data_IF_701899967089
#
_entry.id   IF_701899967089
#
_cell.length_a   1.000
_cell.length_b   1.000
_cell.length_c   1.000
_cell.angle_alpha   90.00
_cell.angle_beta   90.00
_cell.angle_gamma   90.00
#
_symmetry.space_group_name_H-M   'P 1'
#
loop_
_entity.id
_entity.type
_entity.pdbx_description
1 polymer ?
#
# COMPACT_ATOMS: atom_id res chain seq x y z
N UNK A 1 -29.31 -8.35 2.08
CA UNK A 1 -29.27 -9.47 1.81
C UNK A 1 -30.19 -10.34 2.13
N UNK A 2 -30.41 -11.26 0.72
CA UNK A 2 -31.75 -11.71 0.95
C UNK A 2 -31.58 -13.20 0.65
N UNK A 3 -31.70 -14.39 1.32
CA UNK A 3 -31.50 -15.99 1.66
C UNK A 3 -31.93 -16.13 0.34
N UNK A 4 -31.58 -17.13 -0.32
CA UNK A 4 -32.38 -18.10 -1.49
C UNK A 4 -32.27 -19.16 -1.06
N UNK A 5 -31.25 -20.12 -0.66
CA UNK A 5 -31.20 -21.09 0.23
C UNK A 5 -30.20 -21.10 1.84
N UNK A 6 -29.83 -22.05 2.34
CA UNK A 6 -29.50 -22.35 3.41
C UNK A 6 -27.95 -21.84 3.36
N UNK A 7 -27.36 -21.69 1.92
CA UNK A 7 -26.09 -21.38 1.89
C UNK A 7 -25.61 -20.04 0.87
N UNK A 8 -26.91 -20.04 -0.07
CA UNK A 8 -26.43 -18.92 -0.91
C UNK A 8 -27.66 -17.75 -0.76
N UNK A 9 -26.98 -16.64 -1.20
CA UNK A 9 -28.15 -15.26 -0.61
C UNK A 9 -28.06 -14.20 -1.67
N UNK A 10 -29.07 -13.74 -1.86
CA UNK A 10 -28.50 -12.34 -2.79
C UNK A 10 -27.87 -10.94 -2.02
N UNK A 11 -27.53 -10.10 -2.52
CA UNK A 11 -26.53 -9.21 -1.78
C UNK A 11 -27.14 -8.05 -2.77
N UNK A 12 -27.73 -7.01 -2.45
CA UNK A 12 -27.81 -5.65 -3.33
C UNK A 12 -26.70 -4.62 -2.44
N UNK A 13 -25.90 -4.03 -3.47
CA UNK A 13 -24.91 -3.02 -3.50
C UNK A 13 -25.04 -1.89 -4.47
N UNK A 14 -25.86 -0.45 -4.28
CA UNK A 14 -25.79 0.36 -5.04
C UNK A 14 -26.76 0.43 -6.34
N UNK A 15 -27.77 -0.93 -5.74
CA UNK A 15 -28.60 -1.00 -7.15
C UNK A 15 -28.05 -2.28 -7.55
N UNK A 16 -27.38 -2.78 -7.95
CA UNK A 16 -26.23 -4.28 -8.37
C UNK A 16 -26.39 -5.38 -7.35
N UNK A 17 -27.13 -6.57 -7.46
CA UNK A 17 -27.58 -7.87 -7.07
C UNK A 17 -26.11 -8.91 -7.09
N UNK A 18 -25.94 -9.03 -6.31
CA UNK A 18 -24.72 -10.10 -6.09
C UNK A 18 -24.88 -11.45 -5.34
N UNK A 19 -25.16 -12.53 -6.19
CA UNK A 19 -24.84 -13.98 -5.53
C UNK A 19 -24.08 -14.19 -4.57
N UNK A 20 -23.88 -14.73 -3.46
CA UNK A 20 -22.72 -15.44 -2.73
C UNK A 20 -23.74 -16.57 -2.43
N UNK A 21 -22.63 -17.56 -2.65
CA UNK A 21 -22.47 -18.93 -2.55
C UNK A 21 -21.36 -19.53 -1.19
N UNK A 22 -22.29 -19.41 -0.13
CA UNK A 22 -21.08 -19.67 1.02
C UNK A 22 -20.21 -21.21 1.31
N UNK A 23 -21.21 -21.90 0.25
CA UNK A 23 -20.43 -23.79 0.81
C UNK A 23 -19.33 -23.20 -0.44
N UNK A 24 -19.43 -22.87 -1.39
CA UNK A 24 -18.58 -22.80 -2.95
C UNK A 24 -17.61 -21.51 -2.14
N UNK A 25 -17.86 -20.59 -1.23
CA UNK A 25 -16.75 -19.67 -0.61
C UNK A 25 -16.83 -18.67 -2.35
N UNK A 26 -18.16 -18.50 -3.00
CA UNK A 26 -17.83 -17.82 -4.36
C UNK A 26 -18.65 -16.10 -3.95
N UNK A 27 -18.49 -15.47 -4.88
CA UNK A 27 -19.51 -13.89 -4.92
C UNK A 27 -19.23 -13.47 -6.71
N UNK A 28 -20.37 -13.23 -6.84
CA UNK A 28 -20.04 -12.51 -8.39
C UNK A 28 -19.13 -11.03 -8.17
N UNK A 29 -18.80 -11.11 -7.51
CA UNK A 29 -18.10 -9.92 -7.27
C UNK A 29 -16.59 -10.47 -7.13
N UNK A 30 -16.63 -11.42 -7.41
CA UNK A 30 -14.90 -12.49 -7.67
C UNK A 30 -13.73 -11.99 -6.50
N UNK A 31 -13.98 -11.24 -5.28
CA UNK A 31 -12.81 -10.90 -4.58
C UNK A 31 -13.20 -12.08 -3.51
N UNK A 32 -13.84 -12.72 -3.24
CA UNK A 32 -14.27 -13.89 -2.37
C UNK A 32 -13.58 -15.36 -2.85
N UNK A 33 -13.24 -15.35 -4.34
CA UNK A 33 -12.68 -16.52 -4.92
C UNK A 33 -11.07 -15.92 -4.77
N UNK A 34 -9.99 -14.72 -5.37
CA UNK A 34 -9.40 -14.63 -5.68
C UNK A 34 -8.59 -14.23 -4.50
N UNK A 35 -9.17 -13.76 -3.49
CA UNK A 35 -8.24 -13.09 -1.97
C UNK A 35 -8.73 -14.10 -1.19
N UNK A 36 -9.34 -15.19 -1.94
CA UNK A 36 -10.02 -16.68 -0.56
C UNK A 36 -10.40 -15.92 0.77
N UNK A 37 -10.85 -14.75 0.58
CA UNK A 37 -11.01 -14.45 2.15
C UNK A 37 -12.57 -13.77 2.01
N UNK A 38 -13.55 -13.60 2.53
CA UNK A 38 -15.11 -13.15 2.57
C UNK A 38 -14.65 -11.69 2.79
N UNK A 39 -15.33 -11.72 1.14
CA UNK A 39 -15.66 -10.08 0.08
C UNK A 39 -16.82 -9.68 1.03
N UNK A 40 -17.24 -8.25 0.84
CA UNK A 40 -18.05 -7.26 1.75
C UNK A 40 -19.56 -8.11 1.68
N UNK A 41 -19.87 -8.41 0.43
CA UNK A 41 -21.34 -9.13 0.41
C UNK A 41 -21.13 -10.62 1.09
N UNK A 42 -20.69 -11.44 1.00
CA UNK A 42 -20.25 -12.89 1.92
C UNK A 42 -20.03 -12.37 3.12
N UNK A 43 -19.53 -11.44 4.08
CA UNK A 43 -19.39 -10.91 5.48
C UNK A 43 -20.61 -10.38 5.33
N UNK A 44 -21.33 -9.69 4.44
CA UNK A 44 -22.69 -9.27 5.09
C UNK A 44 -23.78 -10.89 4.95
N UNK A 45 -23.68 -11.68 4.14
CA UNK A 45 -24.33 -12.76 4.36
C UNK A 45 -24.11 -13.37 5.48
N UNK A 46 -22.82 -14.19 6.01
CA UNK A 46 -22.57 -14.58 6.88
C UNK A 46 -22.88 -13.52 8.44
N UNK A 47 -23.07 -12.62 8.49
CA UNK A 47 -23.62 -11.96 9.61
C UNK A 47 -25.22 -11.88 9.69
N UNK A 48 -25.78 -12.09 8.54
CA UNK A 48 -26.97 -12.18 8.60
C UNK A 48 -27.56 -13.71 9.15
N UNK A 49 -26.71 -14.52 8.73
CA UNK A 49 -26.70 -15.49 9.61
C UNK A 49 -26.46 -16.31 10.65
N UNK A 50 -25.69 -15.21 11.04
CA UNK A 50 -25.11 -15.44 12.60
C UNK A 50 -23.74 -16.40 12.75
N UNK A 51 -23.08 -16.47 11.78
CA UNK A 51 -21.70 -17.80 11.54
C UNK A 51 -20.82 -16.77 11.92
N UNK A 52 -19.63 -17.65 12.32
CA UNK A 52 -18.60 -16.44 12.11
C UNK A 52 -17.57 -17.20 11.10
N UNK A 53 -17.10 -15.81 10.83
CA UNK A 53 -16.65 -15.29 9.52
C UNK A 53 -15.07 -15.82 9.05
N UNK A 54 -14.98 -16.58 10.57
CA UNK A 54 -13.53 -17.23 10.18
C UNK A 54 -13.27 -18.36 9.63
N UNK A 55 -14.56 -18.82 9.43
CA UNK A 55 -14.41 -20.17 8.76
C UNK A 55 -14.83 -20.39 7.61
N UNK A 56 -15.05 -19.23 7.01
CA UNK A 56 -14.78 -18.90 5.93
C UNK A 56 -13.59 -18.24 4.94
N UNK A 57 -12.69 -18.11 5.45
CA UNK A 57 -11.21 -17.92 5.28
C UNK A 57 -10.65 -18.98 4.81
N UNK A 58 -9.68 -19.00 4.07
CA UNK A 58 -8.89 -19.63 3.35
C UNK A 58 -7.74 -20.04 4.71
N UNK A 59 -7.46 -21.52 4.66
CA UNK A 59 -6.17 -21.99 5.64
C UNK A 59 -4.81 -21.68 5.55
N UNK A 60 -4.90 -20.75 4.08
CA UNK A 60 -3.45 -19.72 4.08
C UNK A 60 -3.47 -18.71 4.97
N UNK A 61 -4.31 -17.93 5.52
CA UNK A 61 -5.14 -17.03 5.82
C UNK A 61 -4.88 -17.42 8.09
N UNK A 62 -4.84 -18.58 8.26
CA UNK A 62 -4.85 -18.93 9.94
C UNK A 62 -3.45 -19.05 10.38
N UNK A 63 -3.21 -18.71 12.01
CA UNK A 63 -2.38 -18.78 12.43
C UNK A 63 -1.19 -19.72 12.62
N UNK A 64 -1.96 -20.98 12.26
CA UNK A 64 -1.26 -22.05 12.55
C UNK A 64 -0.45 -21.93 10.78
N UNK A 65 -0.95 -21.85 9.93
CA UNK A 65 -0.20 -21.60 8.36
C UNK A 65 0.90 -20.94 8.33
N UNK A 66 0.74 -19.46 8.67
CA UNK A 66 2.07 -18.84 9.20
C UNK A 66 2.89 -18.87 10.11
N UNK A 67 2.87 -19.51 11.26
CA UNK A 67 3.62 -20.55 11.95
C UNK A 67 4.55 -21.49 11.28
N UNK A 68 3.80 -22.21 10.36
CA UNK A 68 3.69 -23.06 9.74
C UNK A 68 5.13 -22.90 8.51
N UNK A 69 5.27 -22.04 8.15
CA UNK A 69 5.54 -20.93 7.05
C UNK A 69 6.99 -20.19 7.18
N UNK A 70 7.07 -19.99 9.02
CA UNK A 70 7.84 -19.32 9.13
C UNK A 70 8.50 -19.54 10.69
N UNK A 71 8.50 -21.33 10.52
CA UNK A 71 8.53 -21.99 11.81
C UNK A 71 10.45 -22.55 11.43
N UNK A 72 10.92 -22.67 10.07
CA UNK A 72 12.63 -22.37 9.87
C UNK A 72 13.37 -21.37 9.93
N UNK A 73 14.06 -21.57 10.21
CA UNK A 73 15.48 -20.26 10.46
C UNK A 73 15.39 -19.78 9.67
N UNK A 74 14.92 -18.34 8.77
CA UNK A 74 15.16 -17.47 7.85
C UNK A 74 16.70 -17.10 8.23
N UNK A 75 17.62 -17.61 7.32
CA UNK A 75 19.04 -16.93 7.13
C UNK A 75 19.10 -15.82 6.48
N UNK A 76 19.37 -14.42 6.80
CA UNK A 76 20.18 -13.43 6.57
C UNK A 76 21.27 -13.66 5.38
N UNK A 77 21.06 -13.06 4.21
CA UNK A 77 21.79 -12.76 2.88
C UNK A 77 23.36 -12.49 3.89
N UNK A 78 24.04 -13.47 3.57
CA UNK A 78 25.70 -12.73 4.02
C UNK A 78 25.94 -11.50 3.56
N UNK A 79 27.07 -11.09 3.68
CA UNK A 79 27.66 -10.02 2.92
C UNK A 79 28.14 -10.15 1.94
N UNK A 80 28.08 -8.87 0.83
CA UNK A 80 28.55 -9.36 -0.67
C UNK A 80 29.84 -10.29 -1.15
N UNK A 81 30.89 -9.59 0.08
CA UNK A 81 31.93 -10.13 -0.39
C UNK A 81 32.09 -12.02 -0.35
N UNK A 82 30.86 -12.21 0.72
CA UNK A 82 30.62 -14.02 0.67
C UNK A 82 30.44 -14.93 -0.54
N UNK A 83 29.77 -13.74 -1.29
CA UNK A 83 28.61 -14.43 -2.37
C UNK A 83 29.28 -15.08 -3.34
N UNK A 84 29.20 -16.11 -3.42
CA UNK A 84 29.53 -17.14 -4.82
C UNK A 84 28.31 -16.93 -6.32
N UNK A 85 28.94 -15.81 -6.89
CA UNK A 85 28.03 -15.70 -7.82
C UNK A 85 28.45 -16.22 -9.22
N UNK A 86 27.54 -17.53 -9.72
CA UNK A 86 28.69 -17.54 -10.97
C UNK A 86 28.66 -16.97 -12.35
N UNK A 87 29.48 -17.10 -12.75
CA UNK A 87 29.90 -16.28 -14.20
C UNK A 87 28.70 -15.89 -15.22
N UNK A 88 27.92 -17.13 -15.49
CA UNK A 88 26.55 -16.50 -15.91
C UNK A 88 25.96 -15.56 -15.74
N UNK A 89 25.47 -15.26 -14.05
CA UNK A 89 24.61 -14.31 -13.79
C UNK A 89 25.65 -12.98 -13.39
N UNK A 90 27.34 -13.03 -12.96
CA UNK A 90 27.84 -11.76 -13.22
C UNK A 90 27.37 -11.50 -14.94
N UNK A 91 27.79 -12.02 -15.58
CA UNK A 91 28.57 -12.03 -16.92
C UNK A 91 26.64 -11.27 -17.11
N UNK A 92 25.54 -11.49 -17.11
CA UNK A 92 23.77 -11.08 -17.33
C UNK A 92 23.99 -9.33 -17.19
N UNK A 93 24.33 -8.89 -18.30
CA UNK A 93 23.23 -7.38 -18.35
C UNK A 93 21.95 -7.18 -17.77
N UNK A 94 21.30 -6.67 -16.79
CA UNK A 94 19.78 -6.65 -16.85
C UNK A 94 19.39 -5.23 -16.87
N UNK A 95 18.95 -5.02 -18.16
CA UNK A 95 18.59 -3.67 -18.20
C UNK A 95 17.41 -3.02 -18.00
N UNK A 96 16.69 -1.88 -17.39
CA UNK A 96 15.59 -1.28 -16.85
C UNK A 96 14.58 -2.10 -18.02
N UNK A 97 13.10 -1.92 -17.91
CA UNK A 97 12.54 -2.35 -18.85
C UNK A 97 12.54 -1.11 -19.49
N UNK A 98 12.03 -1.23 -20.97
CA UNK A 98 11.98 -0.19 -21.84
C UNK A 98 11.07 0.64 -21.57
N UNK A 99 10.95 1.86 -20.86
CA UNK A 99 9.94 2.57 -20.61
C UNK A 99 10.21 3.78 -21.34
N UNK A 100 8.81 3.41 -22.45
CA UNK A 100 8.65 4.65 -22.95
C UNK A 100 7.50 5.90 -22.22
N UNK A 101 8.56 7.03 -22.21
CA UNK A 101 7.65 7.89 -21.69
C UNK A 101 6.60 8.74 -22.10
N UNK A 102 5.15 8.71 -21.89
CA UNK A 102 4.54 8.98 -22.74
C UNK A 102 4.68 10.91 -23.35
N UNK A 103 3.90 11.07 -24.88
CA UNK A 103 4.75 12.00 -24.79
C UNK A 103 3.66 13.35 -24.30
N UNK A 104 4.03 13.99 -23.36
CA UNK A 104 3.06 14.82 -22.63
C UNK A 104 3.93 15.86 -21.30
N UNK A 105 2.97 16.70 -21.08
CA UNK A 105 3.57 17.80 -20.22
C UNK A 105 3.74 16.85 -18.59
N UNK A 106 5.10 16.65 -18.50
CA UNK A 106 5.34 16.20 -17.15
C UNK A 106 4.96 16.81 -15.82
N UNK A 107 4.50 16.25 -14.92
CA UNK A 107 3.78 17.23 -14.15
C UNK A 107 5.22 17.61 -12.92
N UNK A 108 4.89 19.29 -13.58
CA UNK A 108 5.81 19.82 -12.64
C UNK A 108 5.48 19.77 -10.66
N UNK A 109 4.64 19.46 -10.61
CA UNK A 109 4.28 19.83 -8.94
C UNK A 109 3.91 18.25 -8.82
N UNK A 110 3.73 18.01 -7.47
CA UNK A 110 3.17 16.60 -7.48
C UNK A 110 1.86 16.33 -6.80
N UNK A 111 1.15 15.67 -7.53
CA UNK A 111 -0.27 15.13 -6.97
C UNK A 111 -0.31 15.04 -5.13
N UNK A 112 -1.08 16.08 -5.10
CA UNK A 112 -1.37 16.32 -3.88
C UNK A 112 -3.02 15.37 -3.19
N UNK A 113 -3.03 14.16 -2.59
CA UNK A 113 -4.20 13.68 -2.65
C UNK A 113 -5.09 14.54 -1.48
N UNK A 114 -6.51 14.19 -1.53
CA UNK A 114 -7.44 15.25 -0.40
C UNK A 114 -7.15 15.12 0.84
N UNK A 115 -6.54 13.92 1.23
CA UNK A 115 -6.37 13.27 2.33
C UNK A 115 -5.05 14.19 3.35
N UNK A 116 -3.93 14.45 1.97
CA UNK A 116 -2.98 15.48 2.71
C UNK A 116 -3.35 16.97 2.77
N UNK A 117 -2.44 17.75 4.13
CA UNK A 117 -2.90 19.08 4.48
C UNK A 117 -2.35 19.64 3.55
N UNK A 118 -3.06 20.79 2.85
CA UNK A 118 -2.64 21.23 1.53
C UNK A 118 -1.95 22.92 1.61
N UNK A 119 -1.28 23.02 3.13
CA UNK A 119 -0.49 24.37 3.46
C UNK A 119 0.48 23.72 4.78
N UNK A 120 1.61 22.81 4.39
CA UNK A 120 2.80 22.95 5.38
C UNK A 120 3.16 24.20 5.89
N UNK A 121 2.61 24.87 7.05
CA UNK A 121 2.95 26.12 7.33
C UNK A 121 4.87 25.35 8.27
N UNK A 122 5.19 26.26 7.23
CA UNK A 122 6.53 25.45 8.24
C UNK A 122 6.76 26.49 8.82
N UNK A 123 7.20 26.29 10.46
CA UNK A 123 7.35 27.03 11.62
C UNK A 123 9.16 26.87 11.79
N UNK A 124 10.03 27.90 11.83
CA UNK A 124 11.08 28.35 11.63
C UNK A 124 11.68 27.76 13.32
N UNK A 125 12.36 26.98 13.10
CA UNK A 125 13.37 26.43 14.04
C UNK A 125 13.94 27.67 14.81
N UNK A 126 14.59 28.33 14.68
CA UNK A 126 14.92 29.46 14.76
C UNK A 126 14.32 30.55 15.56
N UNK A 127 13.42 31.72 14.62
CA UNK A 127 13.26 32.76 15.31
C UNK A 127 11.54 32.29 15.37
N UNK A 128 11.30 31.27 15.41
CA UNK A 128 9.82 30.51 15.48
C UNK A 128 8.29 31.13 15.00
N UNK A 129 8.92 32.06 13.81
CA UNK A 129 7.95 33.05 12.86
C UNK A 129 7.48 31.94 11.87
N UNK A 130 6.41 31.66 11.44
CA UNK A 130 6.01 30.48 10.10
C UNK A 130 6.19 31.67 8.54
N UNK A 131 6.44 31.08 7.43
CA UNK A 131 6.69 31.29 6.41
C UNK A 131 8.03 31.29 5.90
N UNK A 132 9.24 30.68 6.71
CA UNK A 132 10.40 30.32 6.13
C UNK A 132 10.72 29.17 6.92
N UNK A 133 11.86 28.87 6.82
CA UNK A 133 12.56 27.36 7.45
C UNK A 133 14.04 28.08 8.09
N UNK A 134 14.78 27.26 8.97
CA UNK A 134 15.79 27.80 9.79
C UNK A 134 17.05 28.45 8.84
N UNK A 135 16.70 28.00 7.35
CA UNK A 135 18.29 28.11 6.47
C UNK A 135 17.91 29.34 5.85
N UNK A 136 16.49 29.92 5.50
CA UNK A 136 16.01 31.33 5.08
C UNK A 136 15.46 32.48 5.95
N UNK A 137 16.31 32.07 7.41
CA UNK A 137 16.10 32.93 8.49
C UNK A 137 16.84 34.23 8.51
N UNK A 138 16.04 35.06 7.94
CA UNK A 138 16.46 36.77 7.89
C UNK A 138 16.37 37.49 9.41
N UNK A 139 16.00 36.69 10.44
CA UNK A 139 15.92 37.13 11.67
C UNK A 139 16.26 36.91 12.76
N UNK A 140 17.92 36.35 11.98
CA UNK A 140 19.11 35.62 12.71
C UNK A 140 20.12 37.04 13.06
N UNK A 141 20.33 36.99 14.16
CA UNK A 141 21.68 38.07 14.30
C UNK A 141 23.10 37.40 13.56
N UNK A 142 23.32 35.88 13.73
CA UNK A 142 24.52 35.55 12.70
C UNK A 142 23.70 35.11 11.21
N UNK A 143 24.26 35.70 10.12
CA UNK A 143 24.68 35.22 9.36
C UNK A 143 24.91 33.65 8.96
N UNK A 144 23.94 32.92 8.36
CA UNK A 144 24.61 31.10 8.58
C UNK A 144 25.49 31.35 7.35
N UNK A 145 26.60 30.61 7.62
CA UNK A 145 27.57 30.23 6.42
C UNK A 145 27.24 29.69 4.91
N UNK A 146 25.99 29.47 5.14
CA UNK A 146 25.08 28.71 3.99
C UNK A 146 23.79 29.53 3.22
N UNK A 147 23.92 30.79 3.82
CA UNK A 147 23.24 31.85 3.37
C UNK A 147 23.70 32.07 1.97
N UNK A 148 22.73 31.48 0.59
CA UNK A 148 23.10 31.83 0.04
C UNK A 148 22.86 33.35 -0.66
N UNK A 149 24.03 33.74 -1.00
CA UNK A 149 24.62 35.35 -1.36
C UNK A 149 23.32 35.27 -2.68
N UNK A 150 22.83 36.31 -2.48
CA UNK A 150 22.28 37.29 -3.64
C UNK A 150 23.64 37.42 -4.02
N UNK A 151 23.39 36.75 -5.80
CA UNK A 151 24.13 37.13 -6.95
C UNK A 151 23.46 38.47 -6.88
N UNK A 152 23.88 40.01 -7.10
CA UNK A 152 23.97 41.32 -7.64
C UNK A 152 24.35 41.25 -9.22
N UNK A 153 23.79 41.42 -10.07
CA UNK A 153 23.65 41.87 -11.18
C UNK A 153 24.80 42.79 -11.23
#
# INVERSE_FOLDING_TARGET
VFPVDSWRSRVEEEGITFLVDLNKRTCDCFQFQLDELPCIHAIATIEKRNIKKSDFCSHWYLKESWLKTYERQIHHVGHTDSWIVPESVKSQIVKPPDFKVPPGRRQKKRHIPATEPSKITFKCGRCRRIGHNRTTCIYSLALHPFSRKHREE
#
